data_IF_444764994649
#
_entry.id   IF_444764994649
#
_cell.length_a   1.000
_cell.length_b   1.000
_cell.length_c   1.000
_cell.angle_alpha   90.00
_cell.angle_beta   90.00
_cell.angle_gamma   90.00
#
_symmetry.space_group_name_H-M   'P 1'
#
loop_
_entity.id
_entity.type
_entity.pdbx_description
1 polymer ?
#
# COMPACT_ATOMS: atom_id res chain seq x y z
N UNK A 1 20.75 18.19 33.70
CA UNK A 1 20.79 16.77 33.63
C UNK A 1 21.55 16.71 31.92
N UNK A 2 22.75 15.71 32.00
CA UNK A 2 23.27 15.42 30.56
C UNK A 2 22.92 14.15 30.35
N UNK A 3 21.98 14.20 29.21
CA UNK A 3 21.30 12.95 28.93
C UNK A 3 22.75 12.51 28.02
N UNK A 4 22.99 11.29 28.56
CA UNK A 4 23.85 10.61 27.49
C UNK A 4 23.25 10.09 26.23
N UNK A 5 23.66 10.66 25.16
CA UNK A 5 23.28 10.27 23.82
C UNK A 5 23.80 9.33 23.20
N UNK A 6 24.99 8.85 23.66
CA UNK A 6 25.55 7.53 23.01
C UNK A 6 24.69 6.28 22.30
N UNK A 7 24.66 6.39 20.86
CA UNK A 7 23.91 5.50 20.79
C UNK A 7 23.97 3.66 21.39
N UNK A 8 23.31 3.13 21.83
CA UNK A 8 23.81 1.56 22.01
C UNK A 8 24.50 0.62 20.77
N UNK A 9 25.43 0.40 20.70
CA UNK A 9 26.12 -0.04 19.28
C UNK A 9 25.58 -1.23 19.14
N UNK A 10 24.37 -1.30 18.38
CA UNK A 10 23.74 -2.29 17.84
C UNK A 10 24.84 -3.54 17.37
N UNK A 11 25.13 -4.54 17.79
CA UNK A 11 25.87 -5.54 17.13
C UNK A 11 25.38 -6.65 15.92
N UNK A 12 23.90 -6.38 15.79
CA UNK A 12 23.14 -7.18 15.18
C UNK A 12 23.51 -6.46 13.20
N UNK A 13 24.44 -7.28 12.23
CA UNK A 13 24.99 -7.05 11.63
C UNK A 13 23.68 -7.36 10.57
N UNK A 14 23.35 -5.86 9.69
CA UNK A 14 22.23 -5.60 8.79
C UNK A 14 23.02 -4.83 7.58
N UNK A 15 22.84 -5.29 6.34
CA UNK A 15 23.55 -4.91 5.59
C UNK A 15 22.59 -4.98 4.37
N UNK A 16 21.52 -3.81 4.40
CA UNK A 16 20.44 -3.60 3.07
C UNK A 16 21.57 -3.06 1.73
N UNK A 17 20.90 -4.16 0.69
CA UNK A 17 21.52 -4.20 -0.53
C UNK A 17 21.47 -3.11 -1.46
N UNK A 18 22.13 -1.85 -2.01
CA UNK A 18 21.43 -1.00 -2.14
C UNK A 18 21.54 -1.21 -3.77
N UNK A 19 22.82 -1.41 -4.38
CA UNK A 19 23.19 -2.19 -6.24
C UNK A 19 23.80 -3.23 -6.13
N UNK A 20 23.79 -3.80 -6.98
CA UNK A 20 24.25 -5.15 -7.28
C UNK A 20 25.04 -4.85 -8.98
N UNK A 21 26.53 -5.06 -8.27
CA UNK A 21 27.34 -4.49 -9.51
C UNK A 21 27.63 -5.87 -10.62
N UNK A 22 27.90 -6.03 -11.73
CA UNK A 22 28.38 -6.78 -12.69
C UNK A 22 29.71 -6.13 -13.59
N UNK A 23 30.48 -5.83 -13.46
CA UNK A 23 31.59 -4.81 -14.19
C UNK A 23 32.17 -5.88 -15.52
N UNK A 24 32.24 -7.07 -15.22
CA UNK A 24 32.52 -8.61 -15.77
C UNK A 24 32.20 -9.62 -15.86
N UNK A 25 31.87 -10.91 -16.16
CA UNK A 25 31.15 -12.14 -16.42
C UNK A 25 31.67 -12.52 -14.57
N UNK A 26 32.89 -12.75 -13.80
CA UNK A 26 33.77 -13.23 -13.22
C UNK A 26 33.68 -12.10 -11.59
N UNK A 27 32.81 -10.77 -12.09
CA UNK A 27 32.91 -10.41 -10.73
C UNK A 27 31.52 -10.19 -10.81
N UNK A 28 30.96 -10.26 -9.59
CA UNK A 28 29.22 -10.44 -8.85
C UNK A 28 29.59 -9.23 -7.45
N UNK A 29 29.37 -8.47 -7.09
CA UNK A 29 29.60 -7.48 -5.93
C UNK A 29 27.92 -7.20 -5.43
N UNK A 30 27.63 -7.13 -4.26
CA UNK A 30 26.54 -6.67 -3.44
C UNK A 30 27.19 -5.27 -2.73
N UNK A 31 26.53 -4.00 -3.35
CA UNK A 31 26.95 -2.68 -2.98
C UNK A 31 25.68 -1.97 -1.74
N UNK A 32 26.30 -1.73 -0.66
CA UNK A 32 25.63 -0.81 0.20
C UNK A 32 26.15 -0.50 1.38
N UNK A 33 25.60 0.33 2.12
CA UNK A 33 26.45 1.10 3.91
C UNK A 33 25.41 -0.20 4.82
N UNK A 34 26.78 -0.67 5.76
CA UNK A 34 26.62 -1.32 6.56
C UNK A 34 25.83 -0.47 8.01
N UNK A 35 24.16 -0.75 8.20
CA UNK A 35 23.52 -0.22 8.47
C UNK A 35 23.50 -0.34 9.91
N UNK A 36 24.00 -1.34 10.36
CA UNK A 36 24.40 -1.60 11.92
C UNK A 36 25.10 -2.88 11.99
N UNK A 37 25.72 -3.86 12.91
CA UNK A 37 26.86 -4.58 13.54
C UNK A 37 28.30 -4.60 13.04
N UNK A 38 28.48 -5.21 12.35
CA UNK A 38 30.08 -5.71 11.94
C UNK A 38 29.76 -7.15 10.43
N UNK A 39 30.73 -6.70 9.40
CA UNK A 39 30.95 -8.09 8.96
C UNK A 39 32.71 -8.61 8.56
N UNK A 40 32.98 -9.87 9.11
CA UNK A 40 34.17 -10.30 8.21
C UNK A 40 34.54 -11.12 6.80
N UNK A 41 35.47 -11.20 6.48
CA UNK A 41 35.96 -12.14 5.17
C UNK A 41 35.60 -13.88 5.91
N UNK A 42 34.79 -14.79 5.78
CA UNK A 42 34.37 -15.75 6.50
C UNK A 42 32.91 -15.70 6.83
N UNK A 43 32.86 -14.88 7.53
CA UNK A 43 31.44 -14.75 8.03
C UNK A 43 30.01 -15.30 7.03
N UNK A 44 29.37 -16.35 7.90
CA UNK A 44 28.69 -17.40 7.25
C UNK A 44 27.01 -16.07 7.35
N UNK A 45 26.86 -15.79 5.98
CA UNK A 45 25.74 -14.54 6.06
C UNK A 45 24.49 -15.28 4.95
N UNK A 46 23.16 -14.85 5.51
CA UNK A 46 21.93 -14.92 5.10
C UNK A 46 21.43 -13.63 4.21
N UNK A 47 20.66 -13.81 2.50
CA UNK A 47 19.91 -13.01 2.30
C UNK A 47 18.34 -13.38 2.42
N UNK A 48 18.27 -12.11 2.76
CA UNK A 48 16.53 -12.26 3.34
C UNK A 48 15.81 -11.28 2.51
N UNK A 49 14.50 -11.61 1.77
CA UNK A 49 13.55 -12.27 2.41
C UNK A 49 13.77 -14.19 2.00
N UNK A 50 14.78 -14.26 0.84
CA UNK A 50 14.90 -15.62 0.58
C UNK A 50 15.35 -16.83 1.27
N UNK A 51 16.02 -16.36 2.48
CA UNK A 51 16.63 -17.36 3.16
C UNK A 51 17.60 -18.35 2.64
N UNK A 52 18.09 -17.71 1.18
CA UNK A 52 19.83 -18.69 1.08
C UNK A 52 21.03 -17.98 1.80
N UNK A 53 21.33 -18.99 2.13
CA UNK A 53 22.98 -18.66 3.27
C UNK A 53 24.21 -18.78 2.12
N UNK A 54 24.99 -18.31 2.31
CA UNK A 54 26.62 -17.87 2.03
C UNK A 54 27.59 -17.22 2.78
N UNK A 55 28.52 -17.14 2.67
CA UNK A 55 30.43 -17.10 2.90
C UNK A 55 30.32 -15.81 2.36
N UNK A 56 30.88 -14.92 3.08
CA UNK A 56 31.75 -13.49 2.77
C UNK A 56 32.79 -14.05 2.08
N UNK A 57 32.97 -13.36 1.00
CA UNK A 57 34.09 -13.70 -0.11
C UNK A 57 35.32 -12.65 0.04
N UNK A 58 34.97 -11.39 0.08
CA UNK A 58 35.44 -10.28 0.22
C UNK A 58 35.14 -9.23 0.12
N UNK A 59 35.47 -8.23 1.07
CA UNK A 59 34.67 -6.99 1.32
C UNK A 59 35.45 -5.42 1.02
N UNK A 60 35.03 -5.14 -0.57
CA UNK A 60 35.57 -4.45 -1.22
C UNK A 60 35.57 -2.98 -1.19
N UNK A 61 36.47 -1.96 -1.14
CA UNK A 61 36.07 -0.87 -1.18
C UNK A 61 37.00 0.20 -1.76
N UNK A 62 37.00 1.87 -1.93
CA UNK A 62 37.69 2.39 -3.36
C UNK A 62 38.98 2.60 -2.89
N UNK A 63 39.05 2.65 -1.76
CA UNK A 63 40.69 2.23 -0.65
C UNK A 63 41.76 0.46 -1.17
N UNK A 64 40.91 -0.37 -1.14
CA UNK A 64 41.18 -2.11 -1.28
C UNK A 64 40.37 -2.63 -0.60
N UNK A 65 40.41 -4.16 -0.29
CA UNK A 65 40.21 -4.63 0.21
C UNK A 65 39.97 -4.65 1.81
N UNK A 66 38.70 -5.05 2.56
CA UNK A 66 39.21 -4.56 4.37
C UNK A 66 38.89 -6.48 4.83
N UNK A 67 39.52 -6.80 5.95
CA UNK A 67 39.17 -7.91 6.37
C UNK A 67 38.04 -7.86 7.03
N UNK A 68 37.55 -6.68 7.57
CA UNK A 68 36.46 -6.92 8.08
C UNK A 68 35.57 -5.47 8.48
N UNK A 69 34.44 -4.91 8.14
CA UNK A 69 33.95 -3.82 8.20
C UNK A 69 32.75 -3.33 9.13
N UNK A 70 32.08 -2.05 9.30
CA UNK A 70 31.48 -2.00 10.73
C UNK A 70 30.39 -0.80 9.64
N UNK A 71 29.40 -0.41 11.06
CA UNK A 71 28.68 0.59 10.55
C UNK A 71 28.85 1.71 10.18
N UNK A 72 28.14 2.41 9.26
CA UNK A 72 28.21 3.52 8.19
C UNK A 72 29.59 4.06 7.09
N UNK A 73 30.41 2.04 7.05
CA UNK A 73 30.94 2.16 6.04
C UNK A 73 30.18 1.63 4.66
N UNK A 74 30.49 2.18 3.82
CA UNK A 74 29.99 1.71 2.14
C UNK A 74 30.72 1.18 1.55
N UNK A 75 30.42 -0.63 1.24
CA UNK A 75 31.37 -1.15 1.39
C UNK A 75 30.71 -2.20 -0.38
N UNK A 76 31.65 -2.83 -0.62
CA UNK A 76 30.92 -4.24 -1.81
C UNK A 76 31.10 -5.18 -0.78
N UNK A 77 29.76 -6.48 -0.84
CA UNK A 77 30.31 -7.42 -0.37
C UNK A 77 30.87 -8.62 -1.51
N UNK A 78 31.50 -9.46 -1.71
CA UNK A 78 31.16 -10.15 -2.77
C UNK A 78 31.06 -12.21 -2.11
N UNK A 79 30.17 -13.01 -2.60
CA UNK A 79 30.20 -14.06 -1.67
C UNK A 79 30.65 -15.08 -2.12
N UNK A 80 31.14 -16.12 -1.81
CA UNK A 80 31.86 -17.63 -2.11
C UNK A 80 30.53 -18.32 -2.98
N UNK A 81 29.17 -18.16 -3.18
CA UNK A 81 28.52 -18.75 -3.73
C UNK A 81 27.94 -17.99 -4.81
N UNK A 82 27.49 -18.04 -6.01
CA UNK A 82 26.26 -17.94 -6.77
C UNK A 82 25.34 -18.14 -6.08
N UNK A 83 24.39 -17.04 -5.77
CA UNK A 83 23.46 -16.73 -5.18
C UNK A 83 22.75 -15.57 -5.60
N UNK A 84 20.66 -15.73 -5.78
CA UNK A 84 20.53 -14.95 -6.27
C UNK A 84 20.04 -13.55 -4.99
N UNK A 85 20.50 -12.52 -5.38
CA UNK A 85 20.72 -11.08 -4.74
C UNK A 85 20.12 -9.90 -5.44
N UNK A 86 18.98 -9.31 -5.05
CA UNK A 86 18.79 -7.93 -5.49
C UNK A 86 18.47 -7.12 -4.85
N UNK A 87 18.70 -5.52 -5.18
CA UNK A 87 18.37 -4.34 -4.54
C UNK A 87 17.34 -4.80 -3.76
N UNK A 88 16.82 -4.24 -2.49
CA UNK A 88 16.04 -4.50 -1.63
C UNK A 88 15.98 -5.27 -0.65
N UNK A 89 17.19 -6.28 -1.28
CA UNK A 89 17.47 -7.47 -0.10
C UNK A 89 18.56 -7.11 0.99
N UNK A 90 18.53 -8.26 2.33
CA UNK A 90 19.32 -7.50 3.38
C UNK A 90 20.20 -8.88 3.74
N UNK A 91 21.12 -8.65 4.22
CA UNK A 91 22.22 -9.44 4.29
C UNK A 91 21.85 -9.16 5.89
N UNK A 92 22.25 -10.41 6.38
CA UNK A 92 22.26 -10.85 7.81
C UNK A 92 23.55 -11.87 8.20
N UNK A 93 23.87 -12.29 9.67
CA UNK A 93 24.52 -13.41 10.27
C UNK A 93 23.59 -14.11 10.22
N UNK A 94 24.11 -15.20 10.08
CA UNK A 94 23.04 -16.80 10.44
C UNK A 94 22.64 -16.60 11.39
N UNK A 95 22.87 -16.53 12.58
CA UNK A 95 22.95 -16.44 13.78
C UNK A 95 21.81 -15.50 14.85
N UNK A 96 21.61 -14.29 14.32
CA UNK A 96 20.56 -12.85 14.26
C UNK A 96 20.11 -12.85 12.75
N UNK A 97 18.92 -13.22 13.16
CA UNK A 97 17.32 -12.72 12.25
C UNK A 97 17.03 -11.49 12.80
N UNK A 98 16.74 -11.05 11.82
CA UNK A 98 15.47 -9.60 12.02
C UNK A 98 13.87 -10.94 11.51
N UNK A 99 12.97 -10.07 11.72
CA UNK A 99 11.68 -10.53 11.11
C UNK A 99 11.54 -10.42 9.53
N UNK A 100 10.98 -11.67 9.03
CA UNK A 100 10.64 -11.28 7.78
C UNK A 100 9.09 -11.74 7.31
N UNK A 101 8.24 -10.79 6.82
CA UNK A 101 7.14 -10.71 6.73
C UNK A 101 6.51 -9.49 6.02
N UNK A 102 5.22 -9.39 5.55
CA UNK A 102 4.48 -8.61 4.80
C UNK A 102 3.54 -8.17 5.63
N UNK A 103 3.49 -8.34 6.95
CA UNK A 103 2.62 -7.73 7.61
C UNK A 103 3.69 -7.33 8.84
N UNK A 104 3.32 -5.92 9.44
CA UNK A 104 3.58 -5.18 10.53
C UNK A 104 2.93 -4.42 11.04
N UNK A 105 2.88 -4.38 12.46
CA UNK A 105 2.34 -3.21 13.28
C UNK A 105 3.38 -1.93 13.16
N UNK A 106 3.43 -0.73 13.31
CA UNK A 106 4.20 0.28 13.11
C UNK A 106 3.43 1.48 13.73
N UNK A 107 3.87 2.58 14.44
CA UNK A 107 3.99 3.75 14.52
C UNK A 107 3.81 5.01 13.42
N UNK A 108 2.96 5.18 12.92
CA UNK A 108 3.23 6.14 11.81
C UNK A 108 2.60 7.70 12.23
N UNK A 109 3.54 8.48 12.05
CA UNK A 109 3.63 9.92 11.86
C UNK A 109 3.00 10.33 10.54
N UNK A 110 2.07 11.34 10.70
CA UNK A 110 1.35 11.58 8.96
C UNK A 110 1.67 13.13 8.84
N UNK A 111 1.88 13.05 7.72
CA UNK A 111 2.11 14.57 7.24
C UNK A 111 1.54 15.56 6.17
N UNK A 112 0.59 14.87 6.16
CA UNK A 112 -0.14 15.48 4.82
C UNK A 112 -1.66 16.08 5.41
N UNK A 113 -2.46 16.79 4.12
CA UNK A 113 -3.72 17.54 4.82
C UNK A 113 -4.73 16.37 4.65
N UNK A 114 -4.32 16.02 3.63
CA UNK A 114 -5.11 14.38 3.21
C UNK A 114 -5.26 13.29 4.14
N UNK A 115 -6.25 13.21 4.95
CA UNK A 115 -6.26 11.87 5.41
C UNK A 115 -5.68 10.60 5.50
N UNK A 116 -5.08 9.85 6.08
CA UNK A 116 -4.68 8.17 5.75
C UNK A 116 -5.59 7.51 6.06
N UNK A 117 -6.36 6.89 5.05
CA UNK A 117 -7.38 6.31 4.51
C UNK A 117 -6.87 4.78 4.56
N UNK A 118 -7.48 4.07 5.21
CA UNK A 118 -7.24 2.61 5.92
C UNK A 118 -7.45 1.64 4.37
N UNK A 119 -7.45 0.50 3.59
CA UNK A 119 -7.46 0.06 2.76
C UNK A 119 -6.76 0.49 1.41
N UNK A 120 -6.32 2.29 1.28
CA UNK A 120 -6.09 2.59 -0.13
C UNK A 120 -4.22 2.35 0.18
N UNK A 121 -3.86 2.27 -1.34
CA UNK A 121 -2.64 1.43 -1.60
C UNK A 121 -1.46 2.86 -1.87
N UNK A 122 -0.55 2.43 -0.52
CA UNK A 122 0.68 3.73 -0.53
C UNK A 122 1.93 2.77 -1.16
N UNK A 123 3.12 3.32 -1.34
CA UNK A 123 4.22 2.64 -1.57
C UNK A 123 5.04 2.77 -0.35
N UNK A 124 5.45 1.99 0.18
CA UNK A 124 6.30 1.77 1.40
C UNK A 124 8.10 1.95 0.97
N UNK A 125 8.78 2.34 1.59
CA UNK A 125 10.05 2.54 1.54
C UNK A 125 11.14 2.58 2.63
N UNK A 126 11.74 1.14 2.54
CA UNK A 126 11.85 0.88 3.85
C UNK A 126 14.17 0.56 3.60
N UNK A 127 14.57 1.70 3.78
CA UNK A 127 16.04 1.68 3.21
C UNK A 127 16.20 1.68 1.92
N UNK A 128 16.27 0.48 0.84
CA UNK A 128 16.78 0.62 -0.45
C UNK A 128 15.34 -0.48 -0.82
N UNK A 129 14.74 -0.87 0.23
CA UNK A 129 13.57 -2.01 -0.18
C UNK A 129 12.28 -0.94 -0.90
N UNK A 130 11.49 -1.46 -1.30
CA UNK A 130 10.77 -0.68 -2.04
C UNK A 130 9.50 -1.55 -2.41
N UNK A 131 8.08 -1.34 -1.99
CA UNK A 131 7.02 -2.51 -1.97
C UNK A 131 6.00 -1.26 -1.90
N UNK A 132 4.43 -2.24 -2.44
CA UNK A 132 3.88 -1.29 -1.90
C UNK A 132 2.70 -2.30 -0.76
N UNK A 133 1.80 -1.15 -0.33
CA UNK A 133 0.76 -1.78 0.80
C UNK A 133 -0.24 -0.93 1.19
N UNK A 134 -1.20 -1.20 2.44
CA UNK A 134 -2.18 -0.81 2.40
C UNK A 134 -1.59 -1.05 4.36
N UNK A 135 -2.26 0.37 4.38
CA UNK A 135 -2.48 0.48 5.81
C UNK A 135 -3.98 -0.29 6.51
N UNK A 136 -4.36 -1.75 7.16
CA UNK A 136 -5.31 -2.58 6.90
C UNK A 136 -6.02 -2.03 8.39
N UNK A 137 -5.47 -1.70 9.22
CA UNK A 137 -6.10 -0.60 10.59
C UNK A 137 -5.53 -0.03 11.07
N UNK A 138 -5.93 0.95 12.13
CA UNK A 138 -5.62 1.95 12.67
C UNK A 138 -5.87 1.57 14.14
N UNK A 139 -4.93 0.82 14.88
CA UNK A 139 -5.32 0.08 16.19
C UNK A 139 -5.78 1.41 17.15
N UNK A 140 -4.95 2.29 17.36
CA UNK A 140 -4.95 3.27 18.01
C UNK A 140 -4.33 4.55 17.71
N UNK A 141 -4.99 5.88 17.43
CA UNK A 141 -4.15 7.71 17.84
C UNK A 141 -3.48 7.98 18.86
N UNK A 142 -2.77 8.47 18.86
CA UNK A 142 -1.67 8.67 20.65
C UNK A 142 -1.78 10.55 20.64
N UNK A 143 -2.58 11.28 21.22
CA UNK A 143 -2.88 12.60 21.45
C UNK A 143 -1.36 12.94 21.87
N UNK A 144 -1.12 13.93 21.06
CA UNK A 144 0.48 14.69 20.85
C UNK A 144 0.93 15.03 21.80
N UNK A 145 -0.48 15.66 22.34
CA UNK A 145 -0.20 17.18 23.70
C UNK A 145 -0.75 15.95 25.74
N UNK A 146 -1.27 15.14 25.30
CA UNK A 146 -2.12 14.54 26.30
C UNK A 146 -1.33 12.96 26.55
N UNK A 147 -0.84 12.37 25.71
CA UNK A 147 -0.26 11.00 25.65
C UNK A 147 -1.98 9.88 25.36
N UNK A 148 -2.82 10.41 25.50
CA UNK A 148 -4.00 9.35 25.52
C UNK A 148 -4.02 9.07 24.24
N UNK A 149 -4.98 7.42 24.59
CA UNK A 149 -4.90 6.80 23.32
C UNK A 149 -6.26 7.09 22.83
N UNK A 150 -6.31 7.07 21.64
CA UNK A 150 -8.02 6.75 21.05
C UNK A 150 -8.03 5.66 20.27
N UNK A 151 -8.92 4.52 20.82
CA UNK A 151 -8.50 3.38 20.07
C UNK A 151 -9.41 3.31 18.76
N UNK A 152 -9.53 2.21 17.66
CA UNK A 152 -9.62 2.01 16.62
C UNK A 152 -10.21 3.17 15.77
N UNK A 153 -9.45 4.54 15.37
CA UNK A 153 -10.24 5.64 14.52
C UNK A 153 -9.74 4.93 13.15
N UNK A 154 -10.54 5.29 12.51
CA UNK A 154 -11.21 5.14 11.05
C UNK A 154 -9.82 5.71 10.03
N UNK A 155 -9.21 6.59 10.40
CA UNK A 155 -8.13 7.18 9.66
C UNK A 155 -7.11 8.58 10.65
N UNK A 156 -6.14 8.31 9.92
CA UNK A 156 -4.83 9.73 10.73
C UNK A 156 -5.31 10.63 9.79
N UNK A 157 -5.17 12.13 10.72
CA UNK A 157 -5.02 13.17 9.93
C UNK A 157 -3.29 14.09 10.26
N UNK A 158 -3.20 15.32 9.50
CA UNK A 158 -2.39 15.56 9.89
C UNK A 158 -2.07 16.46 10.70
N UNK A 159 -0.91 15.49 11.19
CA UNK A 159 0.11 15.82 12.32
C UNK A 159 -0.19 14.77 14.01
N UNK A 160 -1.05 13.76 12.99
CA UNK A 160 -1.48 12.99 14.09
C UNK A 160 -0.54 11.80 13.98
N UNK A 161 -0.31 10.73 14.99
CA UNK A 161 0.37 9.85 15.58
C UNK A 161 -0.50 8.29 15.73
N UNK A 162 -0.29 7.17 14.99
CA UNK A 162 -1.19 5.66 15.51
C UNK A 162 -0.18 4.58 15.19
N UNK A 163 -0.87 3.68 15.66
CA UNK A 163 -0.52 2.57 15.86
C UNK A 163 -1.08 2.14 14.73
N UNK A 164 -0.60 1.36 13.71
CA UNK A 164 -0.77 1.06 12.43
C UNK A 164 -0.84 -0.53 11.99
N UNK A 165 -1.66 -1.36 11.31
CA UNK A 165 -1.37 -2.29 10.92
C UNK A 165 -1.19 -2.28 9.66
N UNK A 166 0.08 -2.81 8.62
CA UNK A 166 0.47 -2.30 7.61
C UNK A 166 0.47 -4.12 7.06
N UNK A 167 -0.23 -3.93 5.88
CA UNK A 167 0.16 -5.36 4.66
C UNK A 167 0.33 -5.35 3.49
N UNK A 168 1.88 -5.32 2.98
CA UNK A 168 2.62 -5.42 2.03
C UNK A 168 2.26 -6.42 1.28
N UNK A 169 2.56 -6.03 -0.54
CA UNK A 169 2.13 -6.67 -1.15
C UNK A 169 3.08 -7.86 -1.70
N UNK A 170 4.53 -7.27 -0.83
CA UNK A 170 5.58 -8.60 -1.15
C UNK A 170 6.19 -9.09 0.50
N UNK A 171 6.84 -10.19 1.03
CA UNK A 171 7.73 -9.75 2.15
C UNK A 171 8.66 -9.47 2.36
N UNK A 172 9.04 -8.18 3.12
CA UNK A 172 10.39 -7.31 3.37
C UNK A 172 10.77 -8.21 4.75
N UNK A 173 12.53 -7.85 4.91
CA UNK A 173 13.00 -7.22 5.96
C UNK A 173 13.12 -6.86 6.85
N UNK A 174 12.92 -7.27 7.85
CA UNK A 174 12.72 -5.77 8.97
C UNK A 174 13.26 -5.81 10.44
N UNK A 175 13.12 -4.94 11.65
CA UNK A 175 13.38 -5.13 12.70
C UNK A 175 12.78 -4.13 13.37
N UNK A 176 12.31 -4.27 14.77
CA UNK A 176 11.38 -3.55 15.68
C UNK A 176 12.24 -1.85 15.66
N UNK A 177 12.04 -0.80 15.47
CA UNK A 177 12.61 0.46 15.38
C UNK A 177 13.39 0.37 16.85
N UNK A 178 12.80 0.00 17.72
CA UNK A 178 13.73 0.53 18.92
C UNK A 178 14.67 -0.80 19.44
N UNK A 179 15.33 -1.68 18.37
CA UNK A 179 16.23 -2.59 18.14
C UNK A 179 16.88 -2.12 17.21
N UNK A 180 16.73 -1.54 15.85
CA UNK A 180 17.63 -1.36 14.66
C UNK A 180 16.42 -0.24 14.42
N UNK A 181 17.30 1.42 14.31
CA UNK A 181 16.64 2.45 13.86
C UNK A 181 16.59 2.20 12.17
N UNK A 182 17.40 1.76 12.06
CA UNK A 182 18.03 2.10 10.30
C UNK A 182 17.33 0.99 9.25
N UNK A 183 16.88 -0.20 9.69
CA UNK A 183 15.82 -1.50 9.47
C UNK A 183 14.26 -1.43 10.19
N UNK A 184 13.92 -0.54 11.11
CA UNK A 184 12.82 -0.68 11.64
C UNK A 184 12.26 1.03 11.62
N UNK A 185 12.71 1.59 10.17
CA UNK A 185 11.87 2.65 10.14
C UNK A 185 11.58 3.07 8.71
N UNK A 186 10.72 3.34 7.88
CA UNK A 186 10.55 3.48 6.67
C UNK A 186 9.53 4.52 6.31
N UNK A 187 9.35 4.83 5.03
CA UNK A 187 8.43 6.10 4.41
C UNK A 187 7.25 5.39 4.13
N UNK A 188 6.31 6.24 4.48
CA UNK A 188 4.97 6.31 3.47
C UNK A 188 5.36 7.48 2.22
N UNK A 189 4.64 6.64 0.87
CA UNK A 189 4.53 7.70 -0.05
C UNK A 189 3.39 7.41 -1.13
N UNK A 190 2.81 8.64 -1.01
CA UNK A 190 1.66 8.37 -2.19
C UNK A 190 1.89 8.36 -3.88
N UNK A 191 1.37 7.09 -4.50
CA UNK A 191 1.56 6.54 -5.46
C UNK A 191 1.50 7.46 -7.21
N UNK A 192 0.70 8.41 -6.71
CA UNK A 192 -0.32 9.62 -7.57
C UNK A 192 0.42 10.58 -7.41
N UNK A 193 1.23 11.42 -6.51
CA UNK A 193 2.21 12.23 -6.47
C UNK A 193 3.54 12.35 -6.05
N UNK A 194 3.40 11.40 -6.12
CA UNK A 194 4.95 10.33 -5.29
C UNK A 194 5.49 11.28 -4.19
N UNK A 195 4.61 11.88 -3.26
CA UNK A 195 5.14 12.88 -2.13
C UNK A 195 5.12 12.09 -0.90
N UNK A 196 6.51 11.81 -0.47
CA UNK A 196 6.41 11.64 0.96
C UNK A 196 4.92 12.06 1.91
N UNK A 197 3.79 11.08 2.81
CA UNK A 197 2.73 11.32 3.32
C UNK A 197 2.64 10.99 4.86
N UNK A 198 4.01 10.05 5.32
CA UNK A 198 3.92 9.97 6.03
C UNK A 198 5.76 8.84 6.31
N UNK A 199 5.82 9.07 7.86
CA UNK A 199 6.78 8.20 8.45
C UNK A 199 7.05 7.74 9.39
N UNK A 200 7.27 6.16 9.38
CA UNK A 200 6.65 4.74 10.21
C UNK A 200 7.90 4.76 10.74
N UNK A 201 7.41 4.08 11.97
CA UNK A 201 8.80 3.35 13.18
C UNK A 201 7.70 1.95 13.43
N UNK A 202 8.76 0.57 12.59
CA UNK A 202 7.88 -0.53 12.84
C UNK A 202 7.98 -0.93 14.45
N UNK A 203 6.98 -1.34 15.05
CA UNK A 203 6.95 -1.89 16.46
C UNK A 203 7.12 -3.59 16.44
N UNK A 204 6.56 -3.86 15.64
CA UNK A 204 6.80 -5.87 15.31
C UNK A 204 6.05 -6.56 14.30
N UNK A 205 5.87 -7.73 14.39
CA UNK A 205 4.93 -8.41 13.33
C UNK A 205 3.58 -8.16 13.67
N UNK A 206 2.74 -8.37 12.73
CA UNK A 206 0.89 -8.02 13.51
C UNK A 206 1.03 -9.18 13.90
N UNK A 207 0.19 -9.24 15.38
CA UNK A 207 -0.48 -10.50 15.82
C UNK A 207 -1.42 -10.41 15.40
N UNK A 208 -1.32 -11.42 14.98
CA UNK A 208 -2.99 -12.40 14.68
C UNK A 208 -2.74 -12.87 13.21
N UNK A 209 -3.57 -14.18 12.84
CA UNK A 209 -4.13 -14.79 11.74
C UNK A 209 -4.68 -14.00 10.47
N UNK A 210 -4.53 -13.78 9.52
CA UNK A 210 -5.25 -12.78 8.62
C UNK A 210 -7.03 -12.99 9.04
N UNK A 211 -7.39 -11.61 9.35
CA UNK A 211 -8.66 -11.95 9.46
C UNK A 211 -9.43 -12.32 8.12
N UNK A 212 -10.37 -13.08 8.59
CA UNK A 212 -11.36 -13.95 7.79
C UNK A 212 -12.77 -13.22 8.13
N UNK A 213 -12.75 -11.55 8.08
CA UNK A 213 -14.11 -10.47 8.39
C UNK A 213 -14.66 -10.66 6.84
N UNK A 214 -15.96 -10.45 7.07
CA UNK A 214 -16.82 -10.18 5.95
C UNK A 214 -16.13 -8.92 5.43
N UNK A 215 -15.95 -8.55 4.19
CA UNK A 215 -16.10 -7.39 3.53
C UNK A 215 -16.93 -7.06 3.65
N UNK A 216 -16.46 -5.70 4.47
CA UNK A 216 -17.50 -4.49 4.30
C UNK A 216 -17.87 -3.62 3.44
N UNK A 217 -18.58 -2.71 3.30
CA UNK A 217 -19.21 -1.84 2.05
C UNK A 217 -18.27 -0.65 1.74
N UNK A 218 -17.55 0.07 3.00
CA UNK A 218 -16.47 0.82 3.06
C UNK A 218 -15.28 0.40 2.21
N UNK A 219 -14.71 -1.03 2.42
CA UNK A 219 -13.83 -1.58 1.83
C UNK A 219 -13.67 -1.58 0.41
N UNK A 220 -15.40 -2.17 0.10
CA UNK A 220 -15.39 -2.34 -1.77
C UNK A 220 -15.47 -0.93 -2.12
N UNK A 221 -15.82 0.15 -1.06
CA UNK A 221 -16.18 1.37 -1.77
C UNK A 221 -14.00 2.13 -1.89
N UNK A 222 -13.87 1.88 -1.08
CA UNK A 222 -11.96 2.15 -1.47
C UNK A 222 -11.42 1.47 -2.43
N UNK A 223 -11.69 0.05 -2.28
CA UNK A 223 -10.95 -0.85 -3.13
C UNK A 223 -11.33 -0.08 -4.84
N UNK A 224 -12.39 -0.13 -5.27
CA UNK A 224 -12.92 0.59 -6.75
C UNK A 224 -12.89 1.74 -6.62
N UNK A 225 -12.54 2.73 -5.85
CA UNK A 225 -12.24 4.32 -5.54
C UNK A 225 -14.35 4.58 -6.46
N UNK A 226 -15.11 4.54 -5.56
CA UNK A 226 -16.71 4.71 -6.56
C UNK A 226 -17.47 4.85 -5.12
N UNK A 227 -18.20 5.05 -4.97
CA UNK A 227 -19.46 4.72 -4.15
C UNK A 227 -20.68 4.20 -4.96
N UNK A 228 -21.19 2.97 -4.12
CA UNK A 228 -22.30 1.99 -4.93
C UNK A 228 -23.38 3.36 -5.23
N UNK A 229 -23.68 2.52 -6.68
CA UNK A 229 -25.20 3.88 -6.94
C UNK A 229 -25.76 2.95 -7.93
N UNK A 230 -27.38 3.40 -7.59
CA UNK A 230 -28.46 2.84 -8.94
C UNK A 230 -28.44 4.15 -9.41
N UNK A 231 -28.63 4.42 -11.00
CA UNK A 231 -28.59 5.22 -11.87
C UNK A 231 -29.87 5.21 -12.80
N UNK A 232 -31.12 5.82 -12.89
CA UNK A 232 -31.93 5.70 -13.48
C UNK A 232 -32.00 6.55 -14.66
N UNK A 233 -32.18 5.39 -16.21
CA UNK A 233 -32.10 6.06 -17.33
C UNK A 233 -33.45 6.04 -18.00
N UNK A 234 -34.28 7.43 -17.73
CA UNK A 234 -35.73 7.05 -18.39
C UNK A 234 -36.17 7.71 -19.76
N UNK A 235 -37.37 7.71 -20.18
CA UNK A 235 -37.73 8.71 -21.38
C UNK A 235 -37.37 7.05 -22.65
N UNK A 236 -37.66 7.87 -23.84
CA UNK A 236 -37.67 7.18 -25.33
C UNK A 236 -36.70 6.56 -25.84
N UNK A 237 -35.07 7.35 -24.85
CA UNK A 237 -34.01 6.97 -25.45
C UNK A 237 -33.51 6.36 -24.32
N UNK A 238 -34.10 5.30 -23.14
CA UNK A 238 -33.22 5.20 -22.10
C UNK A 238 -31.93 3.82 -22.23
N UNK A 239 -32.68 2.73 -23.02
CA UNK A 239 -31.56 2.32 -23.27
C UNK A 239 -29.87 2.92 -24.19
N UNK A 240 -30.39 3.82 -24.81
CA UNK A 240 -29.34 4.57 -25.45
C UNK A 240 -28.37 5.70 -24.20
N UNK A 241 -29.19 5.93 -23.42
CA UNK A 241 -28.87 7.01 -22.74
C UNK A 241 -28.50 5.75 -21.33
N UNK A 242 -28.50 4.92 -20.98
CA UNK A 242 -27.98 3.80 -20.46
C UNK A 242 -26.20 3.46 -20.57
N UNK A 243 -26.05 3.47 -22.31
CA UNK A 243 -24.92 2.82 -22.93
C UNK A 243 -24.64 4.11 -22.43
N UNK A 244 -24.55 5.33 -22.95
CA UNK A 244 -24.08 6.94 -23.13
C UNK A 244 -23.05 6.64 -21.43
N UNK A 245 -24.08 6.69 -20.78
CA UNK A 245 -23.87 6.98 -19.20
C UNK A 245 -22.84 5.87 -18.97
N UNK A 246 -23.06 4.28 -19.34
CA UNK A 246 -21.71 3.61 -18.88
C UNK A 246 -20.73 4.06 -19.27
N UNK A 247 -20.38 4.54 -20.77
CA UNK A 247 -19.61 4.77 -21.34
C UNK A 247 -18.73 5.79 -20.57
N UNK A 248 -19.43 6.66 -20.30
CA UNK A 248 -18.75 8.15 -19.32
C UNK A 248 -18.32 7.75 -18.41
N UNK A 249 -18.93 6.87 -17.59
CA UNK A 249 -18.64 6.63 -16.32
C UNK A 249 -17.33 5.68 -16.17
N UNK A 250 -17.37 4.49 -17.40
CA UNK A 250 -15.97 3.92 -17.71
C UNK A 250 -14.34 4.83 -17.93
N UNK A 251 -15.45 5.69 -18.76
CA UNK A 251 -13.58 6.49 -18.99
C UNK A 251 -13.04 7.09 -17.99
N UNK A 252 -14.53 7.45 -16.61
CA UNK A 252 -13.62 8.13 -15.25
C UNK A 252 -12.73 6.98 -14.74
N UNK A 253 -13.01 5.58 -15.04
CA UNK A 253 -12.09 4.48 -14.67
C UNK A 253 -13.30 3.78 -13.31
N UNK A 254 -14.51 4.49 -13.38
CA UNK A 254 -15.53 3.56 -12.86
C UNK A 254 -16.01 1.86 -13.18
N UNK A 255 -16.59 0.98 -12.00
CA UNK A 255 -16.67 0.25 -12.14
C UNK A 255 -18.58 0.34 -12.85
N UNK A 256 -19.16 0.01 -13.50
CA UNK A 256 -20.51 0.30 -13.67
C UNK A 256 -21.13 -1.38 -14.54
N UNK A 257 -22.08 -1.63 -14.11
CA UNK A 257 -23.11 -2.34 -15.27
C UNK A 257 -24.50 -2.13 -15.87
N UNK A 258 -24.69 -2.12 -16.71
CA UNK A 258 -25.97 -1.76 -17.52
C UNK A 258 -27.02 -3.19 -16.79
N UNK A 259 -28.37 -2.44 -16.52
CA UNK A 259 -29.32 -3.60 -15.83
C UNK A 259 -30.51 -3.15 -17.09
N UNK A 260 -31.36 -3.98 -17.96
CA UNK A 260 -31.84 -3.92 -18.99
C UNK A 260 -32.60 -4.93 -18.87
N UNK A 261 -34.11 -4.93 -19.66
CA UNK A 261 -34.93 -5.91 -19.77
C UNK A 261 -34.04 -7.09 -20.32
N UNK A 262 -33.30 -6.92 -21.47
CA UNK A 262 -32.35 -7.92 -21.77
C UNK A 262 -31.88 -8.82 -21.24
N UNK A 263 -30.65 -8.39 -20.09
CA UNK A 263 -30.36 -9.27 -19.12
C UNK A 263 -30.72 -9.45 -17.74
N UNK A 264 -32.17 -8.87 -17.67
CA UNK A 264 -32.94 -9.36 -16.43
C UNK A 264 -34.04 -9.33 -16.44
N UNK A 265 -34.47 -9.22 -17.34
CA UNK A 265 -35.90 -9.59 -17.71
C UNK A 265 -37.15 -8.41 -17.34
N UNK A 266 -38.26 -8.73 -15.97
CA UNK A 266 -39.12 -7.70 -15.77
C UNK A 266 -38.63 -7.15 -15.15
N UNK A 267 -39.37 -5.96 -14.30
CA UNK A 267 -39.19 -4.62 -13.56
C UNK A 267 -38.63 -5.06 -12.04
N UNK A 268 -39.43 -6.39 -12.03
CA UNK A 268 -38.85 -6.15 -10.53
C UNK A 268 -37.27 -7.26 -10.07
N UNK A 269 -37.53 -8.07 -11.27
CA UNK A 269 -35.84 -8.63 -11.24
C UNK A 269 -35.02 -7.51 -11.89
N UNK A 270 -34.99 -6.68 -12.42
CA UNK A 270 -34.31 -5.23 -12.31
C UNK A 270 -33.89 -4.75 -11.61
N UNK A 271 -35.05 -4.20 -10.43
CA UNK A 271 -34.76 -4.11 -8.97
C UNK A 271 -33.74 -4.66 -8.12
N UNK A 272 -34.64 -5.94 -8.28
CA UNK A 272 -33.26 -7.12 -7.03
C UNK A 272 -31.91 -6.76 -7.99
N UNK A 273 -31.58 -7.02 -8.90
CA UNK A 273 -30.23 -6.72 -9.69
C UNK A 273 -29.61 -5.85 -9.35
N UNK A 274 -30.07 -4.66 -9.47
CA UNK A 274 -29.75 -3.24 -9.31
C UNK A 274 -29.30 -3.01 -7.54
N UNK A 275 -30.16 -4.09 -7.20
CA UNK A 275 -29.50 -3.85 -5.51
C UNK A 275 -28.84 -5.11 -5.24
N UNK A 276 -28.64 -5.83 -5.56
CA UNK A 276 -27.33 -6.89 -5.29
C UNK A 276 -26.37 -6.07 -5.77
N UNK A 277 -25.94 -5.54 -7.17
CA UNK A 277 -24.86 -4.77 -7.59
C UNK A 277 -24.36 -3.70 -6.34
N UNK A 278 -25.51 -2.88 -6.22
CA UNK A 278 -25.03 -2.26 -5.62
C UNK A 278 -24.56 -2.24 -4.14
N UNK A 279 -25.38 -3.62 -4.01
CA UNK A 279 -24.53 -3.71 -2.41
C UNK A 279 -23.20 -4.80 -2.53
N UNK A 280 -22.43 -4.91 -3.43
CA UNK A 280 -21.27 -5.39 -3.88
C UNK A 280 -20.27 -4.34 -4.49
N UNK A 281 -20.82 -3.00 -3.85
CA UNK A 281 -19.79 -1.92 -4.30
C UNK A 281 -19.72 -1.15 -5.67
N UNK A 282 -21.07 -1.73 -6.70
CA UNK A 282 -20.89 -1.37 -8.29
C UNK A 282 -22.22 -0.46 -8.25
N UNK A 283 -21.81 0.43 -9.50
CA UNK A 283 -22.70 1.22 -9.73
C UNK A 283 -23.71 0.77 -11.19
N UNK A 284 -24.94 0.37 -10.98
CA UNK A 284 -26.30 0.16 -11.54
C UNK A 284 -26.84 1.24 -12.85
N UNK A 285 -26.22 1.01 -13.17
CA UNK A 285 -27.10 1.79 -15.22
C UNK A 285 -28.27 1.01 -15.78
N UNK A 286 -29.79 1.61 -15.07
CA UNK A 286 -30.84 1.07 -15.10
C UNK A 286 -31.75 1.64 -16.38
N UNK A 287 -32.18 0.79 -17.18
CA UNK A 287 -33.19 1.10 -18.16
C UNK A 287 -34.36 1.07 -17.74
N UNK A 288 -35.52 2.24 -17.58
CA UNK A 288 -36.53 2.39 -17.33
C UNK A 288 -37.11 1.44 -15.94
N UNK A 289 -36.36 2.07 -14.97
CA UNK A 289 -36.81 1.26 -13.70
C UNK A 289 -37.45 2.20 -12.90
N UNK A 290 -37.58 3.75 -13.27
CA UNK A 290 -38.61 4.50 -12.40
C UNK A 290 -37.43 5.09 -11.40
N UNK A 291 -37.63 5.83 -10.63
CA UNK A 291 -36.97 6.77 -9.35
C UNK A 291 -37.08 6.83 -7.73
N UNK A 292 -37.71 5.37 -7.70
CA UNK A 292 -38.40 4.57 -6.41
C UNK A 292 -37.03 4.32 -5.89
N UNK A 293 -36.63 3.85 -6.08
CA UNK A 293 -34.86 2.97 -5.55
C UNK A 293 -33.48 3.82 -5.85
N UNK A 294 -33.91 4.60 -7.38
CA UNK A 294 -33.01 5.49 -7.73
C UNK A 294 -32.33 6.68 -6.73
N UNK A 295 -30.89 6.09 -6.72
CA UNK A 295 -29.79 7.23 -6.50
C UNK A 295 -30.03 8.77 -7.21
N UNK A 296 -29.91 8.47 -8.40
CA UNK A 296 -30.04 9.65 -9.38
C UNK A 296 -30.82 8.96 -10.58
N UNK A 297 -31.66 10.12 -11.10
CA UNK A 297 -32.49 9.72 -12.54
C UNK A 297 -32.38 10.73 -13.40
N UNK A 298 -32.19 10.13 -14.88
CA UNK A 298 -31.75 10.87 -15.57
C UNK A 298 -33.17 10.63 -16.80
N UNK A 299 -32.71 11.38 -17.88
CA UNK A 299 -34.00 11.05 -18.67
C UNK A 299 -33.74 11.59 -19.93
N UNK A 300 -33.97 10.77 -21.25
CA UNK A 300 -33.96 11.36 -22.97
C UNK A 300 -34.88 11.03 -23.74
N UNK A 301 -35.75 12.22 -24.71
CA UNK A 301 -36.65 11.55 -24.93
C UNK A 301 -36.58 11.55 -26.63
N UNK A 302 -34.96 12.35 -27.37
CA UNK A 302 -34.75 12.18 -28.27
C UNK A 302 -32.37 12.28 -28.26
N UNK A 303 -32.23 11.67 -29.28
CA UNK A 303 -30.91 11.07 -29.03
C UNK A 303 -30.06 12.24 -28.62
N UNK A 304 -30.93 13.98 -29.38
CA UNK A 304 -29.78 14.72 -29.05
C UNK A 304 -30.23 15.55 -27.86
N UNK A 305 -31.11 14.63 -26.95
CA UNK A 305 -30.43 15.02 -25.33
C UNK A 305 -29.73 14.24 -24.76
N UNK A 306 -29.07 13.46 -25.30
CA UNK A 306 -28.64 12.45 -24.54
C UNK A 306 -26.89 13.32 -23.71
N UNK A 307 -26.16 13.71 -24.74
CA UNK A 307 -24.65 14.49 -24.53
C UNK A 307 -25.14 15.60 -23.25
N UNK A 308 -26.50 15.95 -22.74
CA UNK A 308 -26.63 16.50 -22.38
C UNK A 308 -27.21 16.55 -20.65
N UNK A 309 -27.74 15.36 -20.55
CA UNK A 309 -28.33 14.58 -19.84
C UNK A 309 -27.38 13.55 -19.18
N UNK A 310 -26.30 13.59 -20.24
CA UNK A 310 -25.13 12.71 -19.39
C UNK A 310 -24.20 13.83 -18.52
N UNK A 311 -24.04 15.36 -19.11
CA UNK A 311 -23.07 15.91 -18.61
C UNK A 311 -23.60 16.25 -17.02
N UNK A 312 -25.22 16.54 -17.45
CA UNK A 312 -25.90 16.83 -16.19
C UNK A 312 -25.63 15.96 -15.30
N UNK A 313 -25.83 14.29 -15.05
CA UNK A 313 -25.95 13.34 -14.08
C UNK A 313 -24.23 13.38 -13.46
N UNK A 314 -23.13 13.66 -14.47
CA UNK A 314 -21.62 13.89 -13.85
C UNK A 314 -22.00 14.97 -13.08
N UNK A 315 -22.08 16.13 -13.26
CA UNK A 315 -22.13 16.87 -12.43
C UNK A 315 -22.63 16.79 -11.51
N UNK A 316 -23.68 16.05 -11.04
CA UNK A 316 -24.36 15.97 -9.94
C UNK A 316 -23.65 14.73 -8.93
N UNK A 317 -22.85 13.86 -9.71
CA UNK A 317 -22.95 12.52 -8.99
C UNK A 317 -20.83 13.35 -8.16
N UNK A 318 -20.25 14.11 -9.27
CA UNK A 318 -19.35 14.92 -8.50
C UNK A 318 -19.36 15.92 -7.89
N UNK A 319 -21.11 16.50 -7.74
CA UNK A 319 -20.93 17.44 -6.48
C UNK A 319 -21.52 16.60 -5.31
N UNK A 320 -22.38 15.74 -5.01
CA UNK A 320 -22.36 14.60 -4.25
C UNK A 320 -21.46 13.77 -3.70
N UNK A 321 -20.89 13.77 -4.24
CA UNK A 321 -18.86 12.96 -3.68
C UNK A 321 -19.30 11.56 -3.85
N UNK A 322 -19.92 11.18 -4.83
CA UNK A 322 -19.89 10.05 -5.51
C UNK A 322 -18.72 9.46 -6.73
N UNK A 323 -18.73 10.11 -6.89
CA UNK A 323 -17.50 10.05 -8.09
C UNK A 323 -16.20 10.42 -7.10
#
# INVERSE_FOLDING_TARGET
ENIDISPVANEDFRFPVQLVSRPNSDFRGFQGTIASGSVAIGDAVRVLPSGTVSTVKEIVTFDGNLSEAYIDQAVTLTLEDEIDVSRGDMLVKVSDEPNVGNRFNANIVWMTDAPLETGRLYDIKLGPTFTSGTVKKVHYQTDVNTLEQQANPSQLQLNEIGLCELTLNQPVAFDAYPRNHATGSFIVIDRLTNVTVGAGMIAGLADGVESLDPVTVDERARRLAQKPAIIACNGKQAPQLALAVERALFDQGKTTVVVSEENTGDADERRRVAQLLTAHGLIAVTVNLGSDIANVSVAAETEADIPGAVSALLQELARSKRL
#
